data_IF_915156728203
#
_entry.id   IF_915156728203
#
_cell.length_a   1.000
_cell.length_b   1.000
_cell.length_c   1.000
_cell.angle_alpha   90.00
_cell.angle_beta   90.00
_cell.angle_gamma   90.00
#
_symmetry.space_group_name_H-M   'P 1'
#
loop_
_entity.id
_entity.type
_entity.pdbx_description
1 polymer ?
#
# COMPACT_ATOMS: atom_id res chain seq x y z
N UNK A 1 -6.23 -22.22 -25.51
CA UNK A 1 -5.04 -21.36 -24.90
C UNK A 1 -5.20 -21.88 -23.44
N UNK A 2 -4.42 -22.45 -22.75
CA UNK A 2 -4.54 -23.81 -21.71
C UNK A 2 -3.33 -23.29 -20.58
N UNK A 3 -3.79 -22.46 -19.38
CA UNK A 3 -2.84 -22.98 -18.04
C UNK A 3 -2.03 -21.40 -17.78
N UNK A 4 -1.65 -20.98 -18.85
CA UNK A 4 -1.39 -19.51 -18.37
C UNK A 4 -1.89 -18.35 -17.76
N UNK A 5 -3.11 -17.94 -18.70
CA UNK A 5 -4.10 -17.25 -18.63
C UNK A 5 -4.97 -17.39 -17.08
N UNK A 6 -5.25 -18.82 -17.07
CA UNK A 6 -5.80 -19.07 -15.82
C UNK A 6 -5.44 -18.87 -14.48
N UNK A 7 -3.97 -18.86 -14.72
CA UNK A 7 -3.43 -18.60 -13.26
C UNK A 7 -3.74 -17.14 -12.76
N UNK A 8 -3.52 -16.24 -13.49
CA UNK A 8 -3.92 -14.70 -13.32
C UNK A 8 -5.57 -14.73 -12.79
N UNK A 9 -6.28 -15.44 -13.21
CA UNK A 9 -7.42 -15.03 -12.99
C UNK A 9 -8.00 -16.08 -11.57
N UNK A 10 -7.21 -17.36 -11.48
CA UNK A 10 -7.22 -17.90 -9.87
C UNK A 10 -7.07 -17.20 -8.81
N UNK A 11 -6.11 -16.37 -8.95
CA UNK A 11 -5.81 -16.04 -7.70
C UNK A 11 -6.47 -14.94 -7.44
N UNK A 12 -7.79 -14.14 -8.59
CA UNK A 12 -8.56 -13.17 -8.23
C UNK A 12 -10.27 -13.79 -7.68
N UNK A 13 -10.09 -15.09 -7.83
CA UNK A 13 -11.40 -16.02 -7.44
C UNK A 13 -11.64 -15.90 -6.61
N UNK A 14 -11.21 -16.00 -5.09
CA UNK A 14 -11.45 -16.01 -3.67
C UNK A 14 -12.07 -14.07 -3.47
N UNK A 15 -11.34 -12.91 -4.39
CA UNK A 15 -12.00 -11.88 -3.75
C UNK A 15 -13.29 -11.39 -4.63
N UNK A 16 -13.10 -12.02 -5.81
CA UNK A 16 -14.51 -12.15 -6.75
C UNK A 16 -15.77 -12.68 -6.32
N UNK A 17 -15.78 -14.35 -5.24
CA UNK A 17 -16.39 -14.65 -4.72
C UNK A 17 -16.98 -13.70 -3.21
N UNK A 18 -15.40 -12.78 -2.36
CA UNK A 18 -16.07 -12.33 -1.47
C UNK A 18 -16.88 -10.41 -1.64
N UNK A 19 -16.54 -10.49 -3.05
CA UNK A 19 -17.08 -8.73 -3.47
C UNK A 19 -16.23 -8.42 -3.19
N UNK A 20 -14.88 -8.38 -2.92
CA UNK A 20 -13.37 -7.55 -2.55
C UNK A 20 -12.58 -6.97 -3.75
N UNK A 21 -13.11 -7.93 -5.44
CA UNK A 21 -12.22 -7.61 -6.11
C UNK A 21 -12.41 -5.82 -6.92
N UNK A 22 -11.72 -4.78 -6.97
CA UNK A 22 -11.80 -4.06 -7.68
C UNK A 22 -12.69 -4.03 -9.10
N UNK A 23 -13.41 -2.75 -9.52
CA UNK A 23 -14.23 -2.88 -10.78
C UNK A 23 -13.81 -3.61 -11.63
N UNK A 24 -12.83 -2.63 -12.03
CA UNK A 24 -12.23 -3.31 -13.35
C UNK A 24 -11.46 -4.48 -13.71
N UNK A 25 -10.45 -5.32 -12.30
CA UNK A 25 -10.50 -6.70 -12.23
C UNK A 25 -11.42 -7.59 -12.02
N UNK A 26 -12.55 -7.06 -11.22
CA UNK A 26 -14.11 -7.89 -11.80
C UNK A 26 -14.27 -8.30 -12.89
N UNK A 27 -14.95 -6.87 -13.90
CA UNK A 27 -15.04 -7.20 -14.86
C UNK A 27 -14.24 -7.70 -15.76
N UNK A 28 -13.12 -8.28 -15.65
CA UNK A 28 -11.83 -8.54 -16.59
C UNK A 28 -12.04 -10.09 -16.32
N UNK A 29 -11.79 -10.69 -14.99
CA UNK A 29 -12.27 -11.85 -14.28
C UNK A 29 -14.09 -12.56 -14.89
N UNK A 30 -15.28 -11.56 -15.23
CA UNK A 30 -16.17 -12.22 -15.53
C UNK A 30 -15.90 -12.71 -16.68
N UNK A 31 -15.25 -11.24 -17.64
CA UNK A 31 -15.29 -11.77 -18.85
C UNK A 31 -14.59 -12.83 -19.31
N UNK A 32 -13.15 -13.56 -18.63
CA UNK A 32 -12.52 -14.82 -18.34
C UNK A 32 -13.20 -15.84 -18.08
N UNK A 33 -14.64 -15.67 -17.17
CA UNK A 33 -15.93 -16.57 -16.31
C UNK A 33 -16.90 -16.92 -17.84
N UNK A 34 -16.73 -16.00 -18.42
CA UNK A 34 -17.41 -16.47 -20.02
C UNK A 34 -16.87 -17.76 -20.55
N UNK A 35 -15.70 -17.79 -20.37
CA UNK A 35 -15.46 -18.59 -22.16
C UNK A 35 -14.69 -19.71 -21.06
N UNK A 36 -14.55 -19.73 -19.50
CA UNK A 36 -13.50 -20.86 -18.79
C UNK A 36 -14.61 -21.34 -18.10
N UNK A 37 -14.85 -22.77 -18.50
CA UNK A 37 -15.56 -23.87 -17.36
C UNK A 37 -14.93 -23.84 -16.21
N UNK A 38 -13.13 -24.63 -16.32
CA UNK A 38 -12.66 -24.73 -15.26
C UNK A 38 -12.72 -23.84 -13.99
N UNK A 39 -12.42 -22.64 -14.29
CA UNK A 39 -12.61 -21.23 -13.25
C UNK A 39 -13.61 -20.96 -13.16
N UNK A 40 -14.91 -21.48 -13.56
CA UNK A 40 -16.05 -21.40 -13.20
C UNK A 40 -16.54 -22.45 -11.94
N UNK A 41 -16.17 -23.54 -12.55
CA UNK A 41 -16.52 -24.76 -11.22
C UNK A 41 -15.59 -24.25 -9.88
N UNK A 42 -14.10 -23.59 -10.11
CA UNK A 42 -13.25 -23.30 -8.80
C UNK A 42 -14.26 -21.98 -8.40
N UNK A 43 -14.83 -21.64 -8.80
CA UNK A 43 -15.51 -20.62 -8.79
C UNK A 43 -17.13 -20.89 -7.47
N UNK A 44 -17.53 -21.45 -7.84
CA UNK A 44 -18.39 -22.61 -7.65
C UNK A 44 -18.13 -23.16 -6.21
N UNK A 45 -17.19 -23.86 -5.95
CA UNK A 45 -16.40 -24.43 -4.78
C UNK A 45 -16.49 -23.59 -3.46
N UNK A 46 -15.72 -22.50 -4.53
CA UNK A 46 -15.39 -20.85 -3.38
C UNK A 46 -16.71 -20.09 -3.08
N UNK A 47 -17.80 -20.11 -3.39
CA UNK A 47 -19.36 -19.58 -3.29
C UNK A 47 -19.43 -20.49 -1.89
N UNK A 48 -19.47 -21.33 -1.68
CA UNK A 48 -20.03 -22.19 -0.97
C UNK A 48 -19.15 -21.29 0.65
N UNK A 49 -17.65 -21.72 0.61
CA UNK A 49 -16.80 -20.82 1.74
C UNK A 49 -17.53 -19.40 1.94
N UNK A 50 -17.41 -19.08 0.78
CA UNK A 50 -17.95 -17.26 0.90
C UNK A 50 -18.94 -16.89 1.44
N UNK A 51 -19.91 -18.03 0.98
CA UNK A 51 -21.53 -17.65 1.99
C UNK A 51 -21.36 -18.14 3.71
N UNK A 52 -20.59 -19.05 3.32
CA UNK A 52 -20.35 -18.96 5.46
C UNK A 52 -19.73 -17.95 5.94
N UNK A 53 -18.27 -17.50 5.34
CA UNK A 53 -18.02 -15.79 5.75
C UNK A 53 -18.86 -14.98 6.13
N UNK A 54 -19.43 -14.86 5.07
CA UNK A 54 -20.74 -13.96 4.93
C UNK A 54 -21.43 -13.77 6.13
N UNK A 55 -21.72 -14.69 6.63
CA UNK A 55 -22.63 -14.91 7.71
C UNK A 55 -22.10 -14.76 9.18
N UNK A 56 -20.40 -15.52 9.01
CA UNK A 56 -19.91 -15.91 10.31
C UNK A 56 -18.94 -14.61 10.54
N UNK A 57 -18.87 -13.93 9.78
CA UNK A 57 -17.32 -12.57 10.46
C UNK A 57 -18.15 -11.54 10.14
N UNK A 58 -18.04 -10.72 11.00
CA UNK A 58 -18.73 -8.92 11.44
C UNK A 58 -17.54 -8.43 10.20
N UNK A 59 -18.01 -7.80 9.06
CA UNK A 59 -17.35 -7.30 7.89
C UNK A 59 -16.36 -6.10 9.15
N UNK A 60 -14.83 -6.03 8.65
CA UNK A 60 -14.07 -5.16 9.18
C UNK A 60 -14.34 -3.93 8.50
N UNK A 61 -14.85 -2.88 9.22
CA UNK A 61 -15.07 -1.52 9.14
C UNK A 61 -13.60 -1.02 8.59
N UNK A 62 -12.69 -0.76 7.62
CA UNK A 62 -11.88 -0.67 7.47
C UNK A 62 -11.57 1.01 7.67
N UNK A 63 -11.27 1.20 9.27
CA UNK A 63 -11.24 2.29 10.03
C UNK A 63 -10.21 3.13 9.44
N UNK A 64 -10.25 3.82 8.97
CA UNK A 64 -9.71 5.41 8.70
C UNK A 64 -8.10 5.36 9.30
N UNK A 65 -7.25 4.86 8.13
CA UNK A 65 -5.60 4.93 8.41
C UNK A 65 -5.58 5.06 6.98
N UNK A 66 -6.32 6.27 6.03
CA UNK A 66 -5.36 6.72 5.35
C UNK A 66 -5.78 8.27 5.53
N UNK A 67 -5.20 8.93 6.65
CA UNK A 67 -5.33 10.63 6.47
C UNK A 67 -3.48 10.81 6.62
N UNK A 68 -2.86 11.16 6.13
CA UNK A 68 -1.58 12.31 5.89
C UNK A 68 -2.02 13.05 7.60
N UNK A 69 -0.36 12.24 8.00
CA UNK A 69 -0.59 12.48 9.31
C UNK A 69 1.02 13.85 8.92
N UNK A 70 0.62 15.31 8.94
CA UNK A 70 1.32 15.90 8.61
C UNK A 70 1.87 16.63 10.35
N UNK A 71 3.10 17.18 10.58
CA UNK A 71 3.40 17.02 11.40
C UNK A 71 4.07 18.60 11.58
N UNK A 72 3.05 19.58 11.41
CA UNK A 72 3.20 20.66 12.01
C UNK A 72 3.18 20.56 14.00
N UNK A 73 4.35 20.54 14.30
CA UNK A 73 4.57 20.90 15.75
C UNK A 73 4.86 22.22 15.73
N UNK A 74 4.21 23.46 16.08
CA UNK A 74 4.19 24.17 16.89
C UNK A 74 4.60 23.69 18.07
N UNK A 75 5.62 24.51 18.42
CA UNK A 75 5.86 24.44 20.37
C UNK A 75 6.49 26.06 20.69
N UNK A 76 5.55 26.76 20.92
CA UNK A 76 5.64 27.87 21.82
C UNK A 76 5.89 27.47 23.00
N UNK A 77 7.34 27.88 23.94
CA UNK A 77 7.78 27.89 25.26
C UNK A 77 8.46 28.94 25.64
N UNK A 78 7.92 29.43 27.15
CA UNK A 78 7.87 30.62 27.19
C UNK A 78 9.02 30.86 27.86
N UNK A 79 10.25 32.00 27.77
CA UNK A 79 10.44 33.01 29.00
C UNK A 79 11.69 32.69 29.69
N UNK A 80 12.55 33.54 29.85
CA UNK A 80 13.48 34.30 30.64
C UNK A 80 14.35 35.15 30.25
N UNK A 81 13.85 36.84 30.98
CA UNK A 81 14.23 37.23 30.51
C UNK A 81 16.22 38.35 31.46
N UNK A 82 17.34 38.02 30.67
CA UNK A 82 17.88 38.71 31.43
C UNK A 82 19.44 39.38 30.28
N UNK A 83 19.73 40.71 30.99
CA UNK A 83 20.64 41.38 30.08
C UNK A 83 22.15 40.82 29.58
N UNK A 84 21.98 41.19 27.95
CA UNK A 84 23.68 41.47 28.09
C UNK A 84 24.15 41.64 26.22
N UNK A 85 24.35 43.13 25.54
CA UNK A 85 25.26 43.90 24.66
C UNK A 85 25.56 42.43 24.07
N UNK A 86 25.27 43.23 22.53
CA UNK A 86 26.10 42.06 21.08
C UNK A 86 25.53 42.27 19.88
N UNK A 87 25.86 43.32 19.22
CA UNK A 87 25.51 43.24 18.05
C UNK A 87 26.51 42.52 17.44
N UNK A 88 25.99 41.17 16.59
CA UNK A 88 26.25 40.28 15.57
C UNK A 88 25.24 40.21 14.30
N UNK A 89 26.05 40.89 13.59
CA UNK A 89 25.28 40.73 12.69
C UNK A 89 25.37 39.52 11.62
N UNK A 90 24.88 38.97 10.90
CA UNK A 90 25.00 38.11 9.71
C UNK A 90 25.19 36.65 10.11
N UNK A 91 23.85 35.83 9.66
CA UNK A 91 24.17 34.42 8.65
C UNK A 91 22.89 33.89 8.32
N UNK A 92 22.19 33.97 7.56
CA UNK A 92 21.35 33.16 6.83
C UNK A 92 22.01 31.87 6.37
N UNK A 93 22.11 30.72 7.24
CA UNK A 93 22.19 29.30 6.78
C UNK A 93 21.05 28.84 6.33
N UNK A 94 21.63 28.68 4.63
CA UNK A 94 20.56 28.25 3.73
C UNK A 94 21.05 26.93 4.36
N UNK A 95 19.75 26.14 4.39
CA UNK A 95 19.98 24.51 4.63
C UNK A 95 20.49 23.64 3.38
N UNK A 96 21.61 23.19 3.51
CA UNK A 96 21.83 22.12 2.00
C UNK A 96 21.53 20.78 2.38
N UNK A 97 20.64 20.33 1.78
CA UNK A 97 20.10 19.09 1.26
C UNK A 97 21.61 18.10 1.69
N UNK A 98 21.54 17.62 2.21
CA UNK A 98 22.74 16.20 2.19
C UNK A 98 22.08 15.33 1.63
N UNK A 99 21.52 14.96 -0.05
CA UNK A 99 21.76 13.85 -0.80
C UNK A 99 22.67 13.14 -0.56
N UNK A 100 22.24 11.90 0.25
CA UNK A 100 23.48 10.62 0.71
C UNK A 100 22.82 9.80 -0.87
N UNK A 101 24.53 9.76 -1.93
CA UNK A 101 24.99 9.37 -3.09
C UNK A 101 25.28 8.02 -2.44
N UNK A 102 24.79 6.55 -2.88
CA UNK A 102 25.33 5.01 -2.99
C UNK A 102 26.69 5.12 -3.75
N UNK A 103 27.51 4.74 -3.41
CA UNK A 103 28.62 4.35 -4.22
C UNK A 103 28.86 2.94 -4.75
N UNK A 104 28.71 2.32 -6.02
CA UNK A 104 28.80 0.99 -6.43
C UNK A 104 29.66 0.14 -5.96
N UNK A 105 29.52 -1.43 -5.60
CA UNK A 105 30.02 -2.45 -4.96
C UNK A 105 31.42 -2.64 -5.79
N UNK A 106 33.12 -2.42 -4.97
CA UNK A 106 33.76 -3.22 -5.43
C UNK A 106 33.82 -4.55 -6.01
N UNK A 107 34.87 -5.03 -6.99
CA UNK A 107 34.46 -6.37 -7.66
C UNK A 107 35.90 -7.21 -6.90
N UNK A 108 34.84 -8.34 -6.93
CA UNK A 108 35.66 -9.52 -6.21
C UNK A 108 37.05 -10.30 -6.67
N UNK A 109 37.91 -10.55 -5.91
CA UNK A 109 38.87 -11.19 -6.08
C UNK A 109 38.70 -12.81 -6.18
N UNK A 110 38.85 -13.40 -7.13
CA UNK A 110 38.96 -14.89 -7.39
C UNK A 110 40.02 -14.70 -6.93
N UNK A 111 40.31 -16.11 -6.20
CA UNK A 111 41.35 -16.90 -6.71
C UNK A 111 41.28 -18.52 -6.73
#
# INVERSE_FOLDING_TARGET
>A
MGRTDCGEYRLGLGGYALGRLPGAEAAELAAHLRGCPPCRAELAELRTVAELLRRTVRPHSASGRSASGRSAVDRSGRGRRSAGRGSRTGASGTGVSAVCAYGPRGPGRSR
#
